data_IF_787929248278
#
_entry.id   IF_787929248278
#
_cell.length_a   1.000
_cell.length_b   1.000
_cell.length_c   1.000
_cell.angle_alpha   90.00
_cell.angle_beta   90.00
_cell.angle_gamma   90.00
#
_symmetry.space_group_name_H-M   'P 1'
#
loop_
_entity.id
_entity.type
_entity.pdbx_description
1 polymer ?
#
# COMPACT_ATOMS: atom_id res chain seq x y z
N UNK A 1 13.76 -38.55 -3.34
CA UNK A 1 12.08 -38.30 -4.22
C UNK A 1 12.27 -36.94 -4.84
N UNK A 2 12.63 -36.47 -6.34
CA UNK A 2 12.93 -35.41 -6.52
C UNK A 2 11.14 -34.61 -6.67
N UNK A 3 11.32 -33.91 -5.34
CA UNK A 3 9.97 -32.91 -5.07
C UNK A 3 9.52 -32.06 -5.91
N UNK A 4 8.92 -32.43 -7.09
CA UNK A 4 8.56 -31.67 -9.09
C UNK A 4 8.43 -30.72 -8.22
N UNK A 5 9.25 -29.52 -8.85
CA UNK A 5 8.92 -28.68 -9.03
C UNK A 5 7.66 -27.80 -9.68
N UNK A 6 6.68 -27.20 -8.94
CA UNK A 6 5.47 -27.28 -9.09
C UNK A 6 5.17 -26.46 -10.29
N UNK A 7 4.45 -27.20 -11.46
CA UNK A 7 4.12 -26.63 -12.95
C UNK A 7 3.36 -25.18 -12.35
N UNK A 8 3.51 -24.70 -13.69
CA UNK A 8 3.03 -23.23 -14.08
C UNK A 8 1.46 -23.34 -13.31
N UNK A 9 0.84 -24.00 -14.08
CA UNK A 9 -0.60 -24.46 -13.01
C UNK A 9 -0.90 -24.34 -11.57
N UNK A 10 -0.19 -25.07 -11.04
CA UNK A 10 0.12 -24.90 -9.54
C UNK A 10 0.63 -24.19 -9.11
N UNK A 11 1.34 -22.96 -9.51
CA UNK A 11 1.94 -22.07 -9.11
C UNK A 11 0.52 -20.88 -9.15
N UNK A 12 -0.04 -21.16 -10.54
CA UNK A 12 -1.45 -19.85 -10.82
C UNK A 12 -2.22 -20.35 -9.80
N UNK A 13 -2.55 -21.49 -9.55
CA UNK A 13 -3.63 -21.85 -8.71
C UNK A 13 -3.41 -21.47 -7.24
N UNK A 14 -1.84 -21.79 -6.69
CA UNK A 14 -1.42 -21.11 -5.35
C UNK A 14 -1.91 -19.98 -5.40
N UNK A 15 -1.66 -19.12 -6.54
CA UNK A 15 -1.59 -17.60 -6.71
C UNK A 15 -3.37 -16.88 -6.40
N UNK A 16 -4.01 -17.72 -7.09
CA UNK A 16 -5.41 -17.76 -6.98
C UNK A 16 -6.10 -17.44 -5.69
N UNK A 17 -5.86 -18.81 -5.28
CA UNK A 17 -5.89 -19.70 -3.88
C UNK A 17 -5.49 -18.24 -2.81
N UNK A 18 -4.23 -17.61 -2.61
CA UNK A 18 -4.16 -16.63 -1.39
C UNK A 18 -4.18 -15.51 -2.29
N UNK A 19 -5.58 -15.38 -2.57
CA UNK A 19 -6.09 -13.94 -3.35
C UNK A 19 -5.47 -13.09 -4.02
N UNK A 20 -4.86 -13.42 -5.16
CA UNK A 20 -4.10 -12.57 -6.02
C UNK A 20 -5.58 -12.39 -7.14
N UNK A 21 -5.75 -11.02 -7.42
CA UNK A 21 -6.66 -10.87 -8.63
C UNK A 21 -6.25 -11.01 -9.73
N UNK A 22 -7.21 -11.93 -10.74
CA UNK A 22 -6.81 -12.00 -11.89
C UNK A 22 -6.79 -10.81 -13.09
N UNK A 23 -7.26 -9.94 -12.51
CA UNK A 23 -7.29 -8.73 -13.77
C UNK A 23 -5.68 -8.42 -12.91
N UNK A 24 -4.97 -8.40 -12.06
CA UNK A 24 -3.39 -7.74 -11.37
C UNK A 24 -2.46 -8.84 -12.31
N UNK A 25 -2.84 -10.31 -12.44
CA UNK A 25 -1.60 -11.30 -12.74
C UNK A 25 -1.64 -10.70 -14.55
N UNK A 26 -0.49 -10.69 -15.05
CA UNK A 26 -0.37 -9.88 -16.36
C UNK A 26 -0.56 -11.43 -17.51
N UNK A 27 -1.44 -11.09 -17.98
CA UNK A 27 -2.22 -12.04 -18.91
C UNK A 27 -1.00 -12.72 -19.72
N UNK A 28 -1.00 -13.96 -20.27
CA UNK A 28 -0.52 -14.52 -20.74
C UNK A 28 -0.25 -14.31 -22.68
N UNK A 29 -1.13 -13.20 -22.76
CA UNK A 29 -1.10 -12.84 -24.22
C UNK A 29 -0.23 -11.73 -23.86
N UNK A 30 0.03 -11.06 -22.85
CA UNK A 30 1.16 -10.01 -22.74
C UNK A 30 2.15 -10.37 -22.62
N UNK A 31 2.62 -11.59 -21.82
CA UNK A 31 3.45 -12.32 -21.84
C UNK A 31 4.02 -13.02 -23.24
N UNK A 32 2.99 -13.42 -24.16
CA UNK A 32 3.09 -13.77 -25.47
C UNK A 32 3.96 -12.76 -26.50
N UNK A 33 3.37 -11.66 -26.34
CA UNK A 33 3.58 -10.21 -26.92
C UNK A 33 4.85 -9.83 -26.75
N UNK A 34 5.39 -9.81 -25.65
CA UNK A 34 6.54 -9.35 -25.38
C UNK A 34 7.78 -10.67 -25.58
N UNK A 35 7.11 -11.89 -25.58
CA UNK A 35 8.34 -13.09 -26.25
C UNK A 35 8.50 -12.64 -27.59
N UNK A 36 7.32 -12.99 -28.21
CA UNK A 36 7.53 -12.09 -29.60
C UNK A 36 8.63 -11.01 -30.24
N UNK A 37 7.77 -10.21 -29.53
CA UNK A 37 8.85 -9.04 -29.75
C UNK A 37 10.55 -8.87 -29.38
N UNK A 38 10.91 -9.75 -28.60
CA UNK A 38 12.25 -9.85 -28.01
C UNK A 38 12.62 -11.04 -29.16
N UNK A 39 11.72 -11.80 -29.92
CA UNK A 39 12.91 -13.13 -30.90
C UNK A 39 12.69 -12.09 -32.29
N UNK A 40 11.78 -11.53 -32.44
CA UNK A 40 12.14 -10.48 -33.57
C UNK A 40 12.80 -9.38 -33.56
N UNK A 41 13.70 -8.71 -32.31
CA UNK A 41 14.59 -8.03 -32.21
C UNK A 41 15.73 -8.84 -32.77
N UNK A 42 15.68 -10.25 -31.80
CA UNK A 42 17.18 -10.67 -32.29
C UNK A 42 17.07 -11.72 -33.72
N UNK A 43 16.15 -11.74 -34.12
CA UNK A 43 16.30 -12.21 -35.89
C UNK A 43 16.70 -11.24 -36.41
N UNK A 44 16.39 -9.48 -36.20
CA UNK A 44 16.90 -8.77 -37.30
C UNK A 44 18.39 -8.37 -37.00
N UNK A 45 19.23 -8.53 -35.84
CA UNK A 45 20.33 -8.72 -36.21
C UNK A 45 21.66 -9.47 -36.28
N UNK A 46 21.23 -9.99 -37.68
CA UNK A 46 21.90 -10.02 -38.14
C UNK A 46 22.22 -9.53 -39.80
N UNK A 47 22.99 -8.76 -39.22
CA UNK A 47 24.44 -8.25 -39.78
C UNK A 47 25.26 -7.04 -39.33
N UNK A 48 26.36 -7.22 -39.13
CA UNK A 48 27.88 -6.40 -39.10
C UNK A 48 27.83 -5.07 -38.06
N UNK A 49 28.47 -4.44 -38.00
CA UNK A 49 28.80 -3.74 -36.95
C UNK A 49 29.04 -2.15 -37.32
N UNK A 50 28.01 -0.95 -36.70
CA UNK A 50 29.11 0.26 -37.04
C UNK A 50 28.21 1.32 -36.02
N UNK A 51 28.32 2.31 -35.12
CA UNK A 51 27.51 2.97 -34.12
C UNK A 51 27.09 4.16 -35.66
N UNK A 52 26.13 4.58 -35.04
CA UNK A 52 26.46 6.19 -34.32
C UNK A 52 25.07 6.44 -33.68
N UNK A 53 25.45 7.06 -32.39
CA UNK A 53 23.88 7.43 -31.62
C UNK A 53 23.96 8.81 -32.38
N UNK A 54 22.27 9.22 -32.55
CA UNK A 54 21.63 9.86 -31.91
C UNK A 54 20.23 9.80 -31.73
N UNK A 55 19.75 10.86 -30.78
CA UNK A 55 18.35 11.32 -29.69
C UNK A 55 17.52 10.73 -31.36
N UNK A 56 16.67 10.30 -31.16
CA UNK A 56 15.07 10.64 -31.60
C UNK A 56 14.52 9.66 -30.84
N UNK A 57 13.49 10.43 -29.87
CA UNK A 57 12.50 9.29 -29.45
C UNK A 57 11.53 8.75 -30.15
N UNK A 58 11.54 7.82 -30.64
CA UNK A 58 10.13 6.75 -31.09
C UNK A 58 10.00 5.56 -30.15
N UNK A 59 9.80 5.66 -28.80
CA UNK A 59 8.49 4.75 -28.26
C UNK A 59 7.26 4.44 -29.49
N UNK A 60 7.11 3.64 -29.75
CA UNK A 60 5.84 3.10 -30.53
C UNK A 60 4.72 3.82 -29.37
N UNK A 61 4.44 4.73 -29.20
CA UNK A 61 2.94 4.94 -28.43
C UNK A 61 1.91 3.75 -28.69
N UNK A 62 2.31 2.73 -27.96
CA UNK A 62 0.92 1.66 -27.20
C UNK A 62 0.42 2.72 -26.37
N UNK A 63 -1.04 3.00 -27.59
CA UNK A 63 -2.21 3.30 -27.40
C UNK A 63 -2.67 2.30 -26.57
N UNK A 64 -2.46 2.32 -25.08
CA UNK A 64 -3.49 2.14 -24.09
C UNK A 64 -4.63 2.91 -24.06
N UNK A 65 -4.86 3.50 -25.02
CA UNK A 65 -6.27 3.80 -24.99
C UNK A 65 -7.81 2.53 -24.15
N UNK A 66 -7.46 2.95 -22.84
CA UNK A 66 -7.96 2.22 -21.68
C UNK A 66 -7.89 2.84 -20.12
N UNK A 67 -7.78 4.54 -20.57
CA UNK A 67 -8.52 5.09 -19.73
C UNK A 67 -9.85 4.11 -19.28
N UNK A 68 -9.72 3.11 -18.80
CA UNK A 68 -10.62 2.45 -17.47
C UNK A 68 -10.21 3.48 -16.21
N UNK A 69 -11.07 4.70 -16.37
CA UNK A 69 -11.29 5.24 -14.55
C UNK A 69 -12.18 3.82 -14.19
N UNK A 70 -11.40 3.26 -13.41
CA UNK A 70 -11.92 2.21 -12.46
C UNK A 70 -12.66 2.65 -11.68
N UNK A 71 -13.76 3.24 -11.65
CA UNK A 71 -14.77 3.38 -10.65
C UNK A 71 -14.70 2.88 -9.92
N UNK A 72 -14.16 3.22 -8.74
CA UNK A 72 -13.89 2.26 -6.99
C UNK A 72 -15.43 1.88 -7.00
N UNK A 73 -15.91 0.78 -6.07
CA UNK A 73 -17.59 0.61 -6.08
C UNK A 73 -17.75 0.66 -5.32
N UNK A 74 -19.23 1.33 -5.25
CA UNK A 74 -19.98 2.20 -3.86
C UNK A 74 -19.52 2.11 -2.89
N UNK A 75 -19.17 0.66 -2.32
CA UNK A 75 -18.93 0.08 -1.11
C UNK A 75 -17.58 -0.22 -0.65
N UNK A 76 -16.83 0.27 -1.96
CA UNK A 76 -15.06 0.72 -1.73
C UNK A 76 -15.21 2.20 -1.30
N UNK A 77 -15.95 3.08 -1.91
CA UNK A 77 -15.65 4.41 -1.68
C UNK A 77 -16.08 4.77 -0.21
N UNK A 78 -17.70 3.88 -0.20
CA UNK A 78 -18.33 4.47 1.38
C UNK A 78 -17.04 4.33 2.43
N UNK A 79 -16.88 3.34 2.01
CA UNK A 79 -15.64 2.59 3.13
C UNK A 79 -14.20 3.34 3.23
N UNK A 80 -13.53 4.18 2.16
CA UNK A 80 -12.72 4.78 1.77
C UNK A 80 -13.25 6.27 2.92
N UNK A 81 -14.46 6.43 2.32
CA UNK A 81 -15.22 7.63 2.92
C UNK A 81 -15.47 7.45 4.34
N UNK A 82 -15.81 6.49 5.03
CA UNK A 82 -15.18 6.51 6.58
C UNK A 82 -14.71 6.41 7.07
N UNK A 83 -13.41 5.23 6.49
CA UNK A 83 -12.23 5.55 7.28
C UNK A 83 -11.27 7.12 7.21
N UNK A 84 -11.43 8.02 6.11
CA UNK A 84 -11.31 9.11 5.96
C UNK A 84 -11.32 9.80 7.06
N UNK A 85 -13.41 9.82 7.37
CA UNK A 85 -13.86 11.03 8.32
C UNK A 85 -13.21 10.38 9.68
N UNK A 86 -12.96 9.22 10.04
CA UNK A 86 -12.37 9.04 11.19
C UNK A 86 -11.57 9.14 11.37
N UNK A 87 -10.38 9.07 10.18
CA UNK A 87 -9.09 9.75 10.97
C UNK A 87 -9.11 11.55 10.97
N UNK A 88 -9.69 11.67 10.13
CA UNK A 88 -9.71 13.33 10.36
C UNK A 88 -10.61 13.83 11.47
N UNK A 89 -11.68 13.15 12.11
CA UNK A 89 -11.92 13.37 13.58
C UNK A 89 -11.07 13.24 14.45
N UNK A 90 -10.34 11.82 14.72
CA UNK A 90 -9.32 12.01 15.94
C UNK A 90 -8.23 13.03 15.42
N UNK A 91 -8.03 13.13 14.05
CA UNK A 91 -6.61 14.49 13.89
C UNK A 91 -7.42 15.34 14.44
N UNK A 92 -8.42 16.14 14.13
CA UNK A 92 -8.79 17.65 14.85
C UNK A 92 -8.80 17.29 16.64
N UNK A 93 -9.16 16.32 17.31
CA UNK A 93 -9.35 16.06 19.02
C UNK A 93 -7.46 16.13 19.02
N UNK A 94 -6.76 15.54 18.21
CA UNK A 94 -5.37 15.41 18.53
C UNK A 94 -4.85 17.07 18.80
N UNK A 95 -5.20 17.67 17.26
CA UNK A 95 -4.32 18.82 17.30
C UNK A 95 -5.31 19.89 18.24
N UNK A 96 -6.90 19.93 18.81
CA UNK A 96 -7.06 20.70 19.86
C UNK A 96 -6.36 20.12 21.40
N UNK A 97 -5.97 19.11 21.70
CA UNK A 97 -5.07 18.73 22.89
C UNK A 97 -3.92 18.89 22.51
N UNK A 98 -3.34 19.22 21.47
CA UNK A 98 -1.90 20.11 21.40
C UNK A 98 -1.67 21.44 21.45
N UNK A 99 -3.02 22.17 21.02
CA UNK A 99 -3.21 23.34 21.31
C UNK A 99 -3.42 23.72 22.71
N UNK A 100 -4.08 22.62 23.35
CA UNK A 100 -4.38 22.86 24.91
C UNK A 100 -3.02 23.03 25.74
N UNK A 101 -2.24 22.24 25.77
CA UNK A 101 -0.85 21.82 26.07
C UNK A 101 -0.04 22.79 25.78
N UNK A 102 0.28 23.55 24.65
CA UNK A 102 1.01 24.85 24.67
C UNK A 102 0.16 25.89 25.36
N UNK A 103 -1.07 26.26 25.53
CA UNK A 103 -1.85 27.59 26.13
C UNK A 103 -1.26 26.55 28.00
N UNK A 104 -1.55 25.50 28.47
CA UNK A 104 -0.63 25.55 29.13
C UNK A 104 0.77 25.10 29.86
N UNK A 105 1.17 25.40 29.04
CA UNK A 105 3.12 25.02 29.73
C UNK A 105 3.12 26.30 30.10
N UNK A 106 4.25 25.66 31.41
CA UNK A 106 4.46 26.46 32.05
C UNK A 106 6.06 26.99 31.70
N UNK A 107 6.45 27.78 31.95
CA UNK A 107 7.65 28.12 31.82
C UNK A 107 9.59 26.97 32.23
N UNK A 108 8.68 26.10 33.68
CA UNK A 108 9.33 25.41 34.77
C UNK A 108 9.27 24.05 33.85
N UNK A 109 8.57 23.92 32.76
CA UNK A 109 8.40 22.41 32.11
C UNK A 109 9.85 22.02 31.72
N UNK A 110 10.44 21.01 31.94
CA UNK A 110 11.27 20.37 31.32
C UNK A 110 11.03 19.63 29.74
N UNK A 111 11.93 19.71 28.61
CA UNK A 111 11.87 19.57 27.62
C UNK A 111 11.56 18.15 27.75
N UNK A 112 12.18 16.87 28.35
CA UNK A 112 11.56 15.96 28.57
C UNK A 112 10.53 15.36 28.80
N UNK A 113 9.47 16.32 29.71
CA UNK A 113 8.62 16.55 30.40
C UNK A 113 7.42 16.27 28.81
N UNK A 114 7.69 17.93 28.63
CA UNK A 114 6.97 18.09 26.78
C UNK A 114 6.99 17.06 25.83
N UNK A 115 7.85 16.31 25.80
CA UNK A 115 8.58 15.38 24.88
C UNK A 115 7.73 14.02 25.44
N UNK A 116 7.35 13.76 26.27
CA UNK A 116 6.41 12.84 27.48
C UNK A 116 5.16 13.05 27.23
N UNK A 117 4.62 14.39 27.18
CA UNK A 117 3.18 14.65 27.20
C UNK A 117 2.82 14.49 25.41
N UNK A 118 3.64 14.51 24.71
CA UNK A 118 3.25 14.68 23.09
C UNK A 118 3.37 13.66 22.72
N UNK A 119 4.17 12.66 23.15
CA UNK A 119 4.70 11.02 23.11
C UNK A 119 3.29 10.14 23.87
N UNK A 120 2.51 10.56 24.61
CA UNK A 120 1.18 9.92 25.62
C UNK A 120 0.29 10.70 24.37
N UNK A 121 0.53 11.98 23.94
CA UNK A 121 -0.96 12.46 23.25
C UNK A 121 -1.04 11.31 21.92
N UNK A 122 0.35 11.06 21.20
CA UNK A 122 0.35 10.65 19.99
C UNK A 122 -0.25 9.17 19.93
N UNK A 123 0.57 8.72 21.06
CA UNK A 123 -0.16 7.14 21.74
C UNK A 123 -1.55 6.95 21.44
N UNK A 124 -2.41 7.62 22.30
CA UNK A 124 -3.80 8.14 22.34
C UNK A 124 -4.56 8.21 21.17
N UNK A 125 -3.68 9.26 20.42
CA UNK A 125 -4.27 9.33 19.01
C UNK A 125 -4.25 8.47 17.85
N UNK A 126 -3.27 7.26 17.86
CA UNK A 126 -3.05 6.33 17.30
C UNK A 126 -4.17 4.85 17.94
N UNK A 127 -4.06 4.84 19.37
CA UNK A 127 -5.06 4.09 20.17
C UNK A 127 -6.43 4.29 19.15
N UNK A 128 -6.89 5.31 19.57
CA UNK A 128 -8.21 5.75 19.10
C UNK A 128 -8.37 5.49 17.63
N UNK A 129 -7.82 5.78 16.59
CA UNK A 129 -7.40 6.06 14.87
C UNK A 129 -7.78 4.33 14.94
N UNK A 130 -7.23 3.61 15.33
CA UNK A 130 -7.19 2.13 15.25
C UNK A 130 -8.49 1.49 15.77
N UNK A 131 -9.18 2.08 16.93
CA UNK A 131 -10.12 1.30 17.74
C UNK A 131 -11.36 2.02 16.63
N UNK A 132 -11.35 3.20 16.30
CA UNK A 132 -12.88 3.71 15.20
C UNK A 132 -12.48 2.67 13.71
N UNK A 133 -11.67 2.23 13.63
CA UNK A 133 -11.55 1.74 11.68
C UNK A 133 -12.69 0.59 11.61
N UNK A 134 -13.48 0.30 10.81
CA UNK A 134 -14.10 -0.77 10.07
C UNK A 134 -14.01 -1.54 10.58
N UNK A 135 -14.94 -2.69 11.18
CA UNK A 135 -14.71 -3.75 11.49
C UNK A 135 -13.59 -4.34 12.23
N UNK A 136 -12.70 -3.58 13.48
CA UNK A 136 -11.88 -3.55 14.31
C UNK A 136 -12.64 -4.09 15.40
N UNK A 137 -13.91 -3.42 16.04
CA UNK A 137 -14.62 -4.21 16.74
C UNK A 137 -15.50 -5.18 16.86
N UNK A 138 -15.18 -6.23 15.28
CA UNK A 138 -15.65 -7.48 14.95
C UNK A 138 -14.84 -8.74 14.98
N UNK A 139 -12.87 -8.63 15.51
CA UNK A 139 -12.16 -8.96 15.73
C UNK A 139 -12.27 -9.36 17.53
N UNK A 140 -11.66 -10.79 17.77
CA UNK A 140 -11.96 -11.31 19.35
C UNK A 140 -10.71 -10.34 19.80
N UNK A 141 -11.37 -10.00 21.27
CA UNK A 141 -10.41 -9.87 22.22
C UNK A 141 -9.03 -9.25 22.27
N UNK A 142 -8.19 -10.94 21.73
CA UNK A 142 -6.80 -11.11 21.18
C UNK A 142 -6.59 -10.69 20.19
N UNK A 143 -7.49 -10.66 19.82
CA UNK A 143 -6.59 -9.93 18.17
C UNK A 143 -6.38 -7.98 18.47
N UNK A 144 -7.50 -7.45 19.04
CA UNK A 144 -7.89 -6.58 19.17
C UNK A 144 -6.47 -5.42 20.08
N UNK A 145 -6.35 -6.29 21.14
CA UNK A 145 -4.80 -6.22 22.06
C UNK A 145 -3.98 -6.04 21.58
N UNK A 146 -3.87 -7.13 20.51
CA UNK A 146 -2.41 -7.42 19.67
C UNK A 146 -2.06 -6.49 18.78
N UNK A 147 -3.12 -6.13 18.03
CA UNK A 147 -3.19 -4.72 17.50
C UNK A 147 -2.67 -3.31 17.88
N UNK A 148 -3.65 -3.38 19.13
CA UNK A 148 -3.19 -2.21 19.35
C UNK A 148 -2.19 -2.14 20.27
N UNK A 149 -1.43 -3.33 20.97
CA UNK A 149 -0.03 -3.36 21.53
C UNK A 149 1.15 -3.15 20.61
N UNK A 150 1.10 -4.19 19.23
CA UNK A 150 2.01 -3.43 18.44
C UNK A 150 2.18 -2.41 17.50
N UNK A 151 1.13 -1.67 17.31
CA UNK A 151 0.91 0.06 16.86
C UNK A 151 1.90 0.76 17.90
N UNK A 152 1.77 0.61 19.22
CA UNK A 152 2.45 1.47 20.35
C UNK A 152 3.71 1.24 20.04
N UNK A 153 4.34 0.21 19.45
CA UNK A 153 6.00 -0.19 19.73
C UNK A 153 6.17 -0.43 20.61
N UNK A 154 5.67 -0.70 21.79
CA UNK A 154 6.21 -1.52 23.12
C UNK A 154 6.52 -2.78 23.12
N UNK A 155 7.42 -3.55 22.09
CA UNK A 155 8.75 -4.25 22.52
C UNK A 155 8.55 -4.58 24.04
N UNK A 156 8.65 -5.09 25.15
CA UNK A 156 9.05 -5.20 26.34
C UNK A 156 10.34 -6.14 25.72
#
# INVERSE_FOLDING_TARGET
MYMRRKCQHCRLEKCMRIGMRAELVIPEEQCRMKREAKLRQRSNTREGPELPSPSSSDLPQIACDTTVEHELSPETNELISRITSTSQQAALVRDEAMASLSMQASPSSSAFQQLAELTILEAQHVHEVVRQLPGFSRLCDEDRRTIQKVGHGIQH
#
